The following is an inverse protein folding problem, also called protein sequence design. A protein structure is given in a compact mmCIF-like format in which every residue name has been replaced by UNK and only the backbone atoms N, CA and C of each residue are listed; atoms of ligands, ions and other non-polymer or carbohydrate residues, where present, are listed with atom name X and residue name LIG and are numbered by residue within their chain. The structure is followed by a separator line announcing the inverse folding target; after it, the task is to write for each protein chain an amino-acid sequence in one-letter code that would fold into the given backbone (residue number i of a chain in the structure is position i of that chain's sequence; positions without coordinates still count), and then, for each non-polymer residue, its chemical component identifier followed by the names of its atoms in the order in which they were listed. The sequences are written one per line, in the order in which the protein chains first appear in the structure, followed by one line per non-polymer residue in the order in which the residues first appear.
data_IF_890819257541
#
_entry.id   IF_890819257541
#
_cell.length_a   1.000
_cell.length_b   1.000
_cell.length_c   1.000
_cell.angle_alpha   90.00
_cell.angle_beta   90.00
_cell.angle_gamma   90.00
#
_symmetry.space_group_name_H-M   'P 1'
#
loop_
_entity.id
_entity.type
_entity.pdbx_description
1 polymer ?
#
# COMPACT_ATOMS: atom_id res chain seq x y z
N UNK A 1 26.05 24.27 39.87
CA UNK A 1 26.44 23.84 38.78
C UNK A 1 25.97 23.29 38.16
N UNK A 2 24.80 23.73 37.31
CA UNK A 2 23.80 22.61 36.17
C UNK A 2 25.15 22.35 35.28
N UNK A 3 24.69 21.15 35.25
CA UNK A 3 24.96 20.02 33.48
C UNK A 3 24.18 20.45 32.86
N UNK A 4 24.97 20.87 31.72
CA UNK A 4 23.87 21.34 30.11
C UNK A 4 23.41 20.01 29.57
N UNK A 5 22.69 19.65 29.73
CA UNK A 5 21.23 18.44 29.30
C UNK A 5 22.04 18.51 27.73
N UNK A 6 22.08 17.43 26.85
CA UNK A 6 22.85 17.05 25.60
C UNK A 6 21.55 17.27 24.85
N UNK A 7 21.67 17.67 23.56
CA UNK A 7 20.84 18.43 22.27
C UNK A 7 20.36 16.97 21.66
N UNK A 8 19.33 16.38 21.74
CA UNK A 8 19.10 14.88 21.08
C UNK A 8 19.26 15.59 19.03
N UNK A 9 19.83 15.53 18.63
CA UNK A 9 19.71 15.52 17.40
C UNK A 9 18.86 14.55 16.78
N UNK A 10 18.34 15.33 16.18
CA UNK A 10 16.70 14.35 15.23
C UNK A 10 17.62 13.77 13.90
N UNK A 11 17.66 12.23 14.18
CA UNK A 11 17.95 11.66 13.35
C UNK A 11 17.17 11.64 11.99
N UNK A 12 17.43 12.79 11.15
CA UNK A 12 16.39 12.69 9.62
C UNK A 12 16.83 11.08 9.17
N UNK A 13 15.46 10.57 9.50
CA UNK A 13 15.24 9.25 8.63
C UNK A 13 15.31 9.20 7.10
N UNK A 14 16.25 8.79 6.87
CA UNK A 14 16.77 8.31 5.06
C UNK A 14 15.28 7.75 4.51
N UNK A 15 14.54 8.28 3.74
CA UNK A 15 12.95 7.53 3.26
C UNK A 15 13.69 7.14 2.16
N UNK A 16 13.73 5.33 2.06
CA UNK A 16 14.25 4.49 1.01
C UNK A 16 13.52 4.59 0.16
N UNK A 17 13.25 5.33 -1.15
CA UNK A 17 12.17 5.39 -1.93
C UNK A 17 12.71 4.13 -2.46
N UNK A 18 11.57 3.04 -2.54
CA UNK A 18 11.37 1.67 -3.18
C UNK A 18 11.32 1.90 -4.64
N UNK A 19 11.80 2.52 -5.32
CA UNK A 19 12.05 2.65 -6.88
C UNK A 19 11.73 1.08 -7.77
N UNK A 20 10.41 1.17 -7.50
CA UNK A 20 10.19 0.01 -8.43
C UNK A 20 10.63 -0.35 -9.63
N UNK A 21 11.47 -1.07 -9.91
CA UNK A 21 12.18 -1.04 -11.62
C UNK A 21 11.57 -1.46 -12.30
N UNK A 22 10.56 -1.79 -12.46
CA UNK A 22 9.53 -3.10 -13.08
C UNK A 22 8.54 -1.85 -13.75
N UNK A 23 8.37 -1.18 -12.96
CA UNK A 23 7.54 -0.04 -13.31
C UNK A 23 8.23 1.45 -14.39
N UNK A 24 9.22 1.55 -13.47
CA UNK A 24 10.29 2.84 -14.44
C UNK A 24 10.61 1.47 -15.68
N UNK A 25 10.94 0.21 -15.94
CA UNK A 25 11.56 -0.47 -16.91
C UNK A 25 9.88 0.08 -17.86
N UNK A 26 8.44 -0.39 -17.83
CA UNK A 26 7.35 -0.19 -18.18
C UNK A 26 7.17 1.11 -18.68
N UNK A 27 6.92 2.07 -17.68
CA UNK A 27 7.04 3.23 -18.19
C UNK A 27 8.47 4.19 -19.56
N UNK A 28 9.65 3.39 -18.82
CA UNK A 28 10.53 3.79 -19.71
C UNK A 28 9.92 3.22 -21.54
N UNK A 29 9.50 2.01 -21.09
CA UNK A 29 9.23 0.74 -22.36
C UNK A 29 8.31 1.80 -23.79
N UNK A 30 7.25 2.02 -22.60
CA UNK A 30 6.40 2.95 -23.11
C UNK A 30 6.44 4.43 -23.96
N UNK A 31 7.49 5.13 -23.00
CA UNK A 31 7.81 6.20 -23.97
C UNK A 31 9.03 6.31 -24.94
N UNK A 32 10.02 5.00 -24.74
CA UNK A 32 10.35 4.73 -26.19
C UNK A 32 9.44 4.22 -27.18
N UNK A 33 8.89 3.22 -27.32
CA UNK A 33 8.10 2.91 -28.02
C UNK A 33 7.07 4.36 -28.79
N UNK A 34 6.78 5.38 -27.79
CA UNK A 34 6.08 6.78 -28.15
C UNK A 34 6.97 7.32 -29.06
N UNK A 35 8.65 7.10 -28.56
CA UNK A 35 8.94 7.93 -29.38
C UNK A 35 9.72 7.18 -30.96
N UNK A 36 9.54 5.68 -30.58
CA UNK A 36 9.63 5.17 -32.20
C UNK A 36 8.64 5.63 -33.24
N UNK A 37 7.51 5.46 -32.39
CA UNK A 37 6.10 5.70 -33.48
C UNK A 37 6.41 7.31 -34.19
N UNK A 38 6.93 8.26 -33.06
CA UNK A 38 7.09 9.10 -33.73
C UNK A 38 7.98 9.41 -35.14
N UNK A 39 9.57 8.54 -34.41
CA UNK A 39 10.38 8.63 -35.73
C UNK A 39 10.25 7.64 -36.79
N UNK A 40 9.27 6.71 -36.71
CA UNK A 40 8.54 5.93 -37.63
C UNK A 40 8.07 6.79 -38.73
N UNK A 41 6.82 7.36 -38.08
CA UNK A 41 5.62 8.11 -38.78
C UNK A 41 6.84 9.22 -39.55
N UNK A 42 7.48 9.86 -38.56
CA UNK A 42 8.51 11.10 -39.78
C UNK A 42 9.58 10.87 -41.26
N UNK A 43 10.06 9.17 -40.78
CA UNK A 43 10.66 8.39 -41.79
C UNK A 43 9.49 8.39 -43.00
N UNK A 44 8.71 7.59 -42.58
CA UNK A 44 7.14 7.57 -43.56
C UNK A 44 6.59 8.64 -44.35
N UNK A 45 6.97 10.05 -43.29
CA UNK A 45 6.40 11.47 -43.58
C UNK A 45 7.58 11.96 -44.87
N UNK A 46 9.29 11.83 -44.37
CA UNK A 46 9.93 11.66 -45.50
C UNK A 46 9.71 11.47 -47.43
N UNK A 47 9.83 9.89 -46.69
CA UNK A 47 9.20 9.62 -47.87
C UNK A 47 8.24 9.59 -48.99
N UNK A 48 7.18 9.99 -48.17
CA UNK A 48 6.22 10.04 -49.16
C UNK A 48 6.60 11.82 -49.77
N UNK A 49 7.22 12.51 -49.19
CA UNK A 49 7.27 13.63 -50.05
C UNK A 49 8.32 13.93 -51.18
N UNK A 50 9.37 12.52 -50.77
CA UNK A 50 10.34 12.20 -51.89
C UNK A 50 9.53 11.55 -53.28
N UNK A 51 8.69 10.37 -52.60
CA UNK A 51 8.44 9.59 -53.97
C UNK A 51 7.18 9.90 -54.53
N UNK A 52 6.26 10.90 -53.70
CA UNK A 52 4.86 11.41 -54.09
C UNK A 52 4.83 13.07 -54.36
N UNK A 53 5.62 13.77 -54.26
CA UNK A 53 6.26 15.18 -54.37
C UNK A 53 4.59 16.01 -53.27
N UNK A 54 4.40 15.25 -52.13
CA UNK A 54 3.42 15.54 -51.11
C UNK A 54 4.20 16.75 -49.98
N UNK A 55 4.19 18.01 -50.74
CA UNK A 55 4.60 18.78 -50.06
C UNK A 55 3.69 20.00 -49.83
N UNK A 56 2.64 19.21 -49.32
CA UNK A 56 1.71 19.83 -48.75
C UNK A 56 1.45 19.71 -47.35
N UNK A 57 0.95 20.79 -46.78
CA UNK A 57 0.67 20.91 -44.87
C UNK A 57 0.04 19.89 -44.88
N UNK A 58 -1.28 19.83 -45.58
CA UNK A 58 -2.43 18.50 -45.01
C UNK A 58 -1.34 17.46 -44.79
N UNK A 59 -0.50 17.28 -45.50
CA UNK A 59 0.25 15.46 -44.83
C UNK A 59 1.51 15.61 -43.90
N UNK A 60 1.26 16.55 -43.17
CA UNK A 60 2.18 17.07 -41.94
C UNK A 60 0.91 16.72 -40.80
N UNK A 61 -0.16 17.60 -41.60
CA UNK A 61 -1.33 17.46 -40.24
C UNK A 61 -2.12 15.91 -39.98
N UNK A 62 -1.85 15.55 -41.17
CA UNK A 62 -2.56 14.18 -41.13
C UNK A 62 -1.59 13.08 -40.46
N UNK A 63 0.08 13.29 -40.21
CA UNK A 63 0.55 12.52 -39.74
C UNK A 63 0.68 12.73 -38.40
N UNK A 64 0.65 14.33 -37.54
CA UNK A 64 0.61 14.48 -36.43
C UNK A 64 -0.79 14.14 -35.96
N UNK A 65 -1.52 14.08 -36.42
CA UNK A 65 -3.09 13.25 -35.53
C UNK A 65 -3.00 12.11 -36.02
N UNK A 66 -1.76 11.34 -36.89
CA UNK A 66 -1.92 9.64 -36.54
C UNK A 66 -0.84 9.53 -35.41
N UNK A 67 0.31 10.31 -34.90
CA UNK A 67 0.67 10.53 -33.79
C UNK A 67 0.00 10.61 -32.64
N UNK A 68 -0.56 11.35 -32.75
CA UNK A 68 -1.83 11.43 -31.21
C UNK A 68 -2.43 10.73 -30.95
N UNK A 69 -3.10 10.01 -32.32
CA UNK A 69 -3.76 8.74 -32.36
C UNK A 69 -3.23 7.71 -31.40
N UNK A 70 -1.73 7.40 -31.96
CA UNK A 70 -1.35 6.36 -31.16
C UNK A 70 -0.69 6.32 -29.96
N UNK A 71 -0.50 7.71 -29.07
CA UNK A 71 -0.14 8.04 -27.83
C UNK A 71 -1.33 7.89 -26.97
N UNK A 72 -2.35 8.52 -27.56
CA UNK A 72 -3.89 8.51 -27.17
C UNK A 72 -4.42 6.65 -26.77
N UNK A 73 -3.99 5.93 -27.53
CA UNK A 73 -3.59 4.56 -27.59
C UNK A 73 -3.04 3.93 -26.22
N UNK A 74 -2.05 4.21 -26.22
CA UNK A 74 -0.95 3.89 -25.69
C UNK A 74 -1.31 4.36 -24.10
N UNK A 75 -1.46 5.55 -23.90
CA UNK A 75 -2.59 5.97 -23.05
C UNK A 75 -3.44 5.43 -22.23
N UNK A 76 -4.48 4.91 -23.13
CA UNK A 76 -5.33 4.41 -22.48
C UNK A 76 -5.25 3.02 -21.86
N UNK A 77 -4.32 2.37 -22.94
CA UNK A 77 -3.96 0.89 -22.48
C UNK A 77 -3.11 0.90 -21.40
N UNK A 78 -2.36 1.84 -20.92
CA UNK A 78 -1.46 2.39 -19.65
C UNK A 78 -2.79 2.35 -18.23
N UNK A 79 -3.43 3.14 -18.61
CA UNK A 79 -4.49 3.60 -17.86
C UNK A 79 -5.51 2.58 -17.38
N UNK A 80 -6.16 1.95 -18.28
CA UNK A 80 -6.49 0.55 -18.34
C UNK A 80 -5.90 -0.62 -17.52
N UNK A 81 -4.78 -1.21 -18.12
CA UNK A 81 -3.97 -2.08 -17.01
C UNK A 81 -3.51 -1.52 -16.17
N UNK A 82 -3.42 -0.35 -15.57
CA UNK A 82 -2.08 0.02 -14.10
C UNK A 82 -3.37 0.44 -13.15
N UNK A 83 -4.00 2.04 -13.84
CA UNK A 83 -4.90 2.82 -12.76
C UNK A 83 -6.19 2.34 -12.68
N UNK A 84 -6.69 1.28 -13.60
CA UNK A 84 -8.28 0.15 -13.12
C UNK A 84 -7.71 -0.45 -11.50
N UNK A 85 -6.63 -1.38 -11.77
CA UNK A 85 -6.67 -2.16 -10.57
C UNK A 85 -6.24 -1.47 -9.68
N UNK A 86 -5.07 -0.48 -9.44
CA UNK A 86 -5.21 0.63 -8.42
C UNK A 86 -6.02 1.41 -7.70
N UNK A 87 -7.46 1.57 -8.45
CA UNK A 87 -8.38 2.26 -8.38
C UNK A 87 -9.28 1.25 -7.51
N UNK A 88 -9.07 0.11 -7.86
CA UNK A 88 -10.04 -0.75 -6.97
C UNK A 88 -8.78 -1.43 -5.43
N UNK A 89 -8.14 -1.45 -6.04
CA UNK A 89 -7.21 -1.76 -4.53
C UNK A 89 -7.61 -0.43 -3.51
N UNK A 90 -7.22 1.03 -3.77
CA UNK A 90 -7.73 1.92 -3.20
C UNK A 90 -9.30 1.94 -2.57
N UNK A 91 -10.31 1.32 -3.32
CA UNK A 91 -11.77 0.98 -2.75
C UNK A 91 -11.53 -0.22 -1.52
N UNK A 92 -11.10 -0.89 -2.32
CA UNK A 92 -11.04 -2.10 -1.02
C UNK A 92 -10.21 -1.82 0.44
N UNK A 93 -9.29 -0.83 0.24
CA UNK A 93 -8.15 -0.35 0.97
C UNK A 93 -8.70 0.57 1.97
N UNK A 94 -9.63 1.32 1.53
CA UNK A 94 -10.47 2.27 2.63
C UNK A 94 -11.98 1.75 3.12
N UNK A 95 -12.52 0.13 2.90
CA UNK A 95 -13.11 -0.34 3.32
C UNK A 95 -12.40 -0.72 4.28
N UNK A 96 -11.31 -1.46 4.59
CA UNK A 96 -10.46 -1.97 5.74
C UNK A 96 -10.05 -1.21 6.64
N UNK A 97 -9.59 0.35 6.21
CA UNK A 97 -9.72 1.19 6.70
C UNK A 97 -11.15 2.26 8.02
N UNK A 98 -11.58 1.64 7.48
CA UNK A 98 -12.95 1.65 8.21
C UNK A 98 -13.24 0.56 8.95
N UNK A 99 -12.60 -0.47 9.56
CA UNK A 99 -12.74 -1.52 10.40
C UNK A 99 -13.09 -2.78 9.73
N UNK A 100 -13.59 -2.69 8.19
CA UNK A 100 -14.09 -4.22 7.92
C UNK A 100 -13.01 -4.95 7.56
N UNK A 101 -11.96 -6.01 8.89
CA UNK A 101 -10.80 -6.14 8.72
C UNK A 101 -11.30 -8.06 8.22
N UNK A 102 -12.32 -8.25 7.81
CA UNK A 102 -13.41 -9.67 7.45
C UNK A 102 -12.76 -9.29 5.64
N UNK A 103 -12.85 -8.47 5.48
CA UNK A 103 -12.25 -7.94 3.50
C UNK A 103 -11.10 -8.27 2.98
N UNK A 104 -11.29 -9.06 2.11
CA UNK A 104 -9.75 -9.29 1.83
C UNK A 104 -9.21 -8.55 0.47
N UNK A 105 -8.79 -8.13 -0.38
CA UNK A 105 -8.32 -7.67 -1.42
C UNK A 105 -8.00 -8.53 -2.77
N UNK A 106 -9.26 -8.02 -3.47
CA UNK A 106 -9.03 -9.37 -4.85
C UNK A 106 -8.90 -8.36 -5.90
N UNK A 107 -7.94 -9.11 -6.84
CA UNK A 107 -7.60 -8.94 -7.75
C UNK A 107 -7.74 -10.13 -8.75
N UNK A 108 -8.23 -9.27 -10.46
CA UNK A 108 -8.33 -10.38 -11.72
C UNK A 108 -7.09 -11.00 -11.76
N UNK A 109 -7.08 -12.32 -12.31
CA UNK A 109 -5.69 -13.22 -12.52
C UNK A 109 -4.87 -12.69 -14.20
N UNK A 110 -5.92 -11.78 -14.52
CA UNK A 110 -5.35 -11.53 -16.34
C UNK A 110 -4.13 -9.80 -15.74
N UNK A 111 -4.23 -9.41 -14.70
CA UNK A 111 -3.91 -7.91 -13.93
C UNK A 111 -2.66 -8.62 -13.84
N UNK A 112 -1.20 -7.47 -13.23
CA UNK A 112 -0.12 -7.07 -13.74
C UNK A 112 0.24 -8.25 -12.25
N UNK A 113 1.25 -9.10 -12.54
CA UNK A 113 1.87 -9.97 -11.20
C UNK A 113 2.53 -9.29 -10.25
N UNK A 114 2.83 -7.88 -10.37
CA UNK A 114 3.32 -7.53 -9.02
C UNK A 114 2.21 -7.03 -8.32
N UNK A 115 1.16 -6.31 -9.27
CA UNK A 115 -0.04 -6.20 -8.56
C UNK A 115 -0.49 -7.03 -7.91
N UNK A 116 -0.69 -7.95 -8.55
CA UNK A 116 -0.90 -9.50 -7.51
C UNK A 116 -0.05 -10.13 -6.26
N UNK A 117 1.38 -9.56 -6.66
CA UNK A 117 2.01 -10.06 -5.29
C UNK A 117 1.65 -8.93 -4.43
N UNK A 118 1.42 -7.86 -4.70
CA UNK A 118 1.36 -6.41 -3.55
C UNK A 118 0.06 -7.08 -3.42
N UNK A 119 -1.15 -7.45 -3.44
CA UNK A 119 -1.96 -7.89 -2.80
C UNK A 119 -2.05 -9.05 -2.10
N UNK A 120 -1.44 -9.86 -2.24
CA UNK A 120 -0.64 -10.96 -1.63
C UNK A 120 -0.42 -10.46 -0.31
N UNK A 121 0.43 -9.64 -0.21
CA UNK A 121 1.36 -9.74 0.92
C UNK A 121 0.66 -8.10 1.96
N UNK A 122 -0.49 -7.48 1.09
CA UNK A 122 -1.38 -6.52 2.16
C UNK A 122 -2.49 -7.51 2.65
N UNK A 123 -2.59 -8.55 2.31
CA UNK A 123 -3.94 -9.64 2.61
C UNK A 123 -3.21 -10.62 3.52
N UNK A 124 -2.08 -10.71 3.71
CA UNK A 124 -1.51 -11.44 4.79
C UNK A 124 -1.02 -10.52 5.80
N UNK A 125 -0.55 -9.03 5.56
CA UNK A 125 -0.59 -8.04 6.66
C UNK A 125 -2.67 -7.69 7.30
N UNK A 126 -3.42 -7.45 6.62
CA UNK A 126 -4.85 -7.24 7.22
C UNK A 126 -5.25 -8.66 7.99
N UNK A 127 -4.64 -9.95 7.56
CA UNK A 127 -4.65 -11.25 8.41
C UNK A 127 -4.18 -10.92 10.03
N UNK A 128 -2.75 -10.67 9.77
CA UNK A 128 -2.26 -10.38 10.85
C UNK A 128 -2.42 -9.46 11.88
N UNK A 129 -2.89 -8.63 11.01
CA UNK A 129 -3.59 -7.39 12.25
C UNK A 129 -5.01 -7.75 12.86
N UNK A 130 -6.07 -8.54 11.99
CA UNK A 130 -6.56 -9.21 12.63
C UNK A 130 -6.75 -10.02 13.56
N UNK A 131 -5.81 -10.80 13.71
CA UNK A 131 -5.14 -11.60 14.43
C UNK A 131 -4.75 -11.16 15.67
N UNK A 132 -3.77 -9.95 15.52
CA UNK A 132 -3.39 -9.12 16.71
C UNK A 132 -5.07 -8.45 17.34
N UNK A 133 -5.70 -7.87 16.70
CA UNK A 133 -7.06 -7.09 17.22
C UNK A 133 -7.42 -8.04 18.17
N UNK A 134 -7.57 -9.56 17.59
CA UNK A 134 -8.83 -10.83 18.22
C UNK A 134 -7.81 -11.32 19.91
N UNK A 135 -6.59 -11.33 19.49
CA UNK A 135 -5.47 -11.54 20.59
C UNK A 135 -5.44 -10.53 21.83
N UNK A 136 -6.10 -9.00 21.35
CA UNK A 136 -5.68 -7.95 22.26
C UNK A 136 -7.05 -7.95 22.89
N UNK A 137 -8.65 -7.96 22.26
CA UNK A 137 -9.62 -8.23 22.75
C UNK A 137 -9.91 -9.14 23.53
N UNK A 138 -9.20 -10.52 23.09
CA UNK A 138 -9.54 -11.91 24.41
C UNK A 138 -8.51 -11.17 25.69
N UNK A 139 -7.28 -10.96 25.65
CA UNK A 139 -7.01 -10.41 26.52
C UNK A 139 -7.47 -9.21 27.40
N UNK A 140 -7.65 -8.07 27.10
CA UNK A 140 -8.50 -7.11 27.64
C UNK A 140 -10.02 -7.54 28.18
N UNK A 141 -10.71 -8.22 27.68
CA UNK A 141 -11.51 -9.16 27.80
C UNK A 141 -11.46 -9.79 29.23
N UNK A 142 -10.11 -10.77 29.40
CA UNK A 142 -9.44 -11.51 30.40
C UNK A 142 -9.18 -10.75 31.65
N UNK A 143 -8.80 -9.02 31.04
CA UNK A 143 -8.34 -8.54 32.12
C UNK A 143 -9.02 -7.87 32.97
N UNK A 144 -10.34 -7.28 32.28
CA UNK A 144 -11.33 -6.67 32.39
C UNK A 144 -12.29 -8.19 33.39
N UNK A 145 -12.67 -8.58 33.11
CA UNK A 145 -13.30 -9.60 33.94
C UNK A 145 -12.62 -9.74 35.57
N UNK A 146 -11.24 -10.25 35.47
CA UNK A 146 -10.55 -10.65 36.54
C UNK A 146 -10.12 -9.47 37.51
N UNK A 147 -9.76 -8.09 36.87
CA UNK A 147 -10.08 -6.85 37.75
C UNK A 147 -11.77 -6.61 38.11
N UNK A 148 -13.01 -6.97 37.66
CA UNK A 148 -13.80 -6.79 38.29
C UNK A 148 -14.30 -8.10 38.87
N UNK A 149 -13.86 -9.13 39.18
CA UNK A 149 -13.66 -10.25 40.32
C UNK A 149 -12.97 -10.00 41.54
N UNK A 150 -11.64 -9.07 41.19
CA UNK A 150 -10.57 -8.89 42.12
C UNK A 150 -11.51 -7.62 42.77
N UNK A 151 -12.77 -6.49 42.36
CA UNK A 151 -13.14 -5.45 42.99
C UNK A 151 -14.14 -6.52 43.92
N UNK A 152 -14.72 -7.40 43.49
CA UNK A 152 -15.94 -7.71 44.38
C UNK A 152 -15.45 -8.77 45.13
N UNK A 153 -14.44 -9.15 45.36
CA UNK A 153 -13.74 -9.56 46.53
C UNK A 153 -13.31 -8.53 47.48
N UNK A 154 -12.81 -7.68 47.20
CA UNK A 154 -12.45 -6.23 47.93
C UNK A 154 -13.78 -6.05 48.79
N UNK A 155 -14.66 -5.49 47.97
CA UNK A 155 -16.57 -5.01 48.12
C UNK A 155 -16.84 -5.83 49.52
N UNK A 156 -16.48 -7.12 49.30
CA UNK A 156 -17.29 -8.35 50.00
C UNK A 156 -16.21 -8.46 51.33
N UNK A 157 -15.62 -8.12 51.53
CA UNK A 157 -14.26 -8.01 52.71
C UNK A 157 -13.55 -9.45 52.75
N UNK A 158 -13.59 -10.26 51.83
CA UNK A 158 -13.27 -11.73 51.30
C UNK A 158 -12.00 -11.24 50.53
N UNK A 159 -10.87 -10.41 50.97
CA UNK A 159 -9.59 -10.60 50.75
C UNK A 159 -8.30 -11.03 51.06
N UNK A 160 -7.45 -11.87 50.77
CA UNK A 160 -6.01 -11.94 51.20
C UNK A 160 -5.00 -11.03 50.78
N UNK A 161 -4.55 -9.56 51.38
CA UNK A 161 -3.51 -8.73 50.76
C UNK A 161 -2.73 -9.24 49.81
N UNK A 162 -1.89 -10.21 49.71
CA UNK A 162 -0.82 -11.36 49.29
C UNK A 162 -1.94 -12.12 47.76
N UNK A 163 -2.95 -12.35 48.33
CA UNK A 163 -3.41 -13.02 47.11
C UNK A 163 -3.96 -12.07 46.02
N UNK A 164 -4.19 -10.30 46.17
CA UNK A 164 -4.33 -9.59 45.31
C UNK A 164 -3.41 -9.41 44.59
N UNK A 165 -2.28 -9.31 45.26
CA UNK A 165 -1.03 -8.65 44.75
C UNK A 165 -0.24 -9.99 44.25
N UNK A 166 -0.54 -10.89 44.34
CA UNK A 166 -0.18 -12.25 42.64
C UNK A 166 -1.14 -11.88 41.86
N UNK A 167 -2.54 -11.51 42.21
CA UNK A 167 -3.53 -11.39 40.86
C UNK A 167 -2.91 -10.33 40.11
N UNK A 168 -2.25 -8.88 40.64
CA UNK A 168 -2.10 -7.69 40.26
C UNK A 168 -1.00 -8.31 39.25
N UNK A 169 0.02 -8.99 40.03
CA UNK A 169 1.29 -9.00 39.02
C UNK A 169 1.55 -10.06 37.81
N UNK A 170 -0.02 -11.17 38.48
CA UNK A 170 -0.10 -12.21 37.29
C UNK A 170 -0.75 -11.14 35.79
N UNK A 171 -1.68 -10.13 36.50
CA UNK A 171 -2.07 -9.40 35.32
C UNK A 171 -1.32 -8.42 34.49
N UNK A 172 0.04 -7.99 35.25
CA UNK A 172 0.67 -7.33 34.49
C UNK A 172 2.02 -7.78 33.84
N UNK A 173 2.27 -9.43 34.09
CA UNK A 173 2.93 -10.30 33.35
C UNK A 173 2.08 -10.83 31.58
N UNK A 174 0.32 -10.94 31.95
CA UNK A 174 0.18 -11.03 30.78
C UNK A 174 -0.08 -9.56 29.90
N UNK A 175 -0.44 -8.67 30.70
CA UNK A 175 0.02 -7.59 29.61
C UNK A 175 1.25 -7.42 29.31
N UNK A 176 2.05 -7.90 29.59
CA UNK A 176 3.50 -7.61 29.49
C UNK A 176 4.28 -8.02 28.11
N UNK A 177 3.75 -9.90 28.36
CA UNK A 177 3.79 -11.01 27.43
C UNK A 177 3.06 -10.67 26.21
N UNK A 178 1.48 -9.62 25.77
CA UNK A 178 1.04 -9.09 25.11
C UNK A 178 1.73 -8.29 24.36
N UNK A 179 2.14 -7.49 24.86
CA UNK A 179 3.18 -6.04 24.32
C UNK A 179 4.40 -7.12 23.90
N UNK A 180 5.75 -7.76 24.37
CA UNK A 180 6.65 -8.59 23.86
C UNK A 180 6.01 -9.19 22.59
N UNK A 181 4.99 -9.73 22.31
CA UNK A 181 4.21 -10.63 21.21
C UNK A 181 4.24 -9.55 19.39
N UNK A 182 4.29 -8.33 19.97
CA UNK A 182 3.53 -7.50 18.62
C UNK A 182 5.15 -6.14 18.52
#
# INVERSE_FOLDING_TARGET
MDKPAAVRTDKKLRQHYFVARELQITVALLVVLALLGGAFLQSVSTALNEYLGFTTPALTVFLTLGYIAIVAILAIFFAHRFVGPFKRLEYEMRIVANGALDKRLTIRTRDDLHVRNFVAYVNEFIENFENMSKDYNKVHSTLSLQMADIIKRMEKGQYNPEEIKEAIKTLHKQMHALREKW
#
